data_IF_463371644553
#
_entry.id   IF_463371644553
#
_cell.length_a   1.000
_cell.length_b   1.000
_cell.length_c   1.000
_cell.angle_alpha   90.00
_cell.angle_beta   90.00
_cell.angle_gamma   90.00
#
_symmetry.space_group_name_H-M   'P 1'
#
loop_
_entity.id
_entity.type
_entity.pdbx_description
1 polymer ?
#
# COMPACT_ATOMS: atom_id res chain seq x y z
N UNK A 1 26.73 13.03 -0.95
CA UNK A 1 26.06 12.76 0.34
C UNK A 1 24.59 14.09 -0.06
N UNK A 2 23.59 13.74 -0.77
CA UNK A 2 22.37 14.54 -1.23
C UNK A 2 21.92 14.23 -0.10
N UNK A 3 21.62 15.87 0.49
CA UNK A 3 21.15 16.12 2.03
C UNK A 3 19.79 16.16 1.89
N UNK A 4 18.98 15.19 2.30
CA UNK A 4 17.22 14.82 2.35
C UNK A 4 16.41 16.03 2.20
N UNK A 5 15.97 16.25 1.61
CA UNK A 5 14.62 17.60 1.75
C UNK A 5 13.83 17.31 3.11
N UNK A 6 13.87 18.65 3.84
CA UNK A 6 13.00 18.20 5.15
C UNK A 6 11.74 18.37 4.48
N UNK A 7 11.64 17.23 4.67
CA UNK A 7 9.65 17.38 4.08
C UNK A 7 8.71 17.89 5.25
N UNK A 8 9.42 18.58 6.61
CA UNK A 8 8.56 19.03 7.79
C UNK A 8 8.30 17.93 8.68
N UNK A 9 8.07 18.88 10.08
CA UNK A 9 7.85 17.98 11.54
C UNK A 9 6.64 17.14 10.97
N UNK A 10 5.36 17.96 10.62
CA UNK A 10 4.15 17.11 10.63
C UNK A 10 4.56 16.09 9.29
N UNK A 11 4.93 15.78 8.26
CA UNK A 11 5.19 14.77 7.62
C UNK A 11 6.31 13.38 8.75
N UNK A 12 6.83 13.85 9.25
CA UNK A 12 8.16 13.06 10.07
C UNK A 12 6.96 12.50 11.60
N UNK A 13 5.96 13.06 11.96
CA UNK A 13 5.42 12.45 13.37
C UNK A 13 4.40 11.50 11.69
N UNK A 14 3.76 11.49 11.01
CA UNK A 14 2.81 11.12 10.47
C UNK A 14 4.01 9.88 9.93
N UNK A 15 5.18 9.62 9.21
CA UNK A 15 6.15 8.70 8.75
C UNK A 15 6.48 7.75 10.22
N UNK A 16 6.75 8.29 11.14
CA UNK A 16 7.10 8.26 12.29
C UNK A 16 6.14 7.07 13.19
N UNK A 17 4.60 7.60 13.13
CA UNK A 17 3.64 6.69 13.61
C UNK A 17 3.19 5.62 12.52
N UNK A 18 3.34 5.30 10.87
CA UNK A 18 3.52 4.63 10.30
C UNK A 18 4.52 3.38 10.28
N UNK A 19 5.54 3.88 10.96
CA UNK A 19 7.05 3.19 10.52
C UNK A 19 6.84 2.19 12.16
N UNK A 20 6.31 2.85 13.12
CA UNK A 20 5.80 2.05 14.54
C UNK A 20 4.82 0.70 14.04
N UNK A 21 3.83 1.38 13.68
CA UNK A 21 2.73 0.66 13.72
C UNK A 21 2.85 -0.79 12.12
N UNK A 22 3.99 -0.17 11.27
CA UNK A 22 4.03 -1.22 10.59
C UNK A 22 5.91 -2.04 10.98
N UNK A 23 6.63 -2.25 11.47
CA UNK A 23 7.97 -2.36 12.66
C UNK A 23 6.63 -3.53 13.49
N UNK A 24 5.72 -3.39 14.24
CA UNK A 24 4.81 -4.02 15.30
C UNK A 24 3.86 -5.07 13.89
N UNK A 25 3.02 -4.58 13.24
CA UNK A 25 2.77 -5.45 12.11
C UNK A 25 3.49 -6.57 11.62
N UNK A 26 5.22 -6.18 11.16
CA UNK A 26 5.86 -7.48 10.80
C UNK A 26 6.27 -8.34 11.93
N UNK A 27 6.60 -7.70 12.84
CA UNK A 27 7.23 -8.17 14.40
C UNK A 27 6.14 -9.40 14.32
N UNK A 28 4.66 -9.33 14.52
CA UNK A 28 3.93 -10.29 14.45
C UNK A 28 3.56 -11.05 13.45
N UNK A 29 3.96 -10.98 12.56
CA UNK A 29 4.08 -11.40 11.40
C UNK A 29 3.57 -13.33 11.75
N UNK A 30 3.05 -14.02 10.82
CA UNK A 30 2.18 -15.13 11.39
C UNK A 30 2.07 -15.14 12.94
N UNK A 31 1.74 -14.62 13.56
CA UNK A 31 1.20 -14.87 15.02
C UNK A 31 0.12 -15.25 15.29
N UNK A 32 -0.81 -15.01 14.65
CA UNK A 32 -2.31 -15.91 14.54
C UNK A 32 -2.77 -17.13 13.52
N UNK A 33 -1.97 -17.37 13.05
CA UNK A 33 -1.61 -18.78 12.45
C UNK A 33 -0.99 -19.62 13.42
N UNK A 34 -0.03 -19.00 14.19
CA UNK A 34 0.57 -19.75 15.05
C UNK A 34 0.14 -20.05 16.57
N UNK A 35 -1.03 -18.93 16.96
CA UNK A 35 -1.71 -18.97 17.46
C UNK A 35 -2.91 -20.18 17.53
N UNK A 36 -3.33 -20.50 16.53
CA UNK A 36 -4.34 -20.74 15.88
C UNK A 36 -3.89 -23.05 16.35
N UNK A 37 -2.44 -22.91 15.81
CA UNK A 37 -1.80 -24.16 15.70
C UNK A 37 -1.34 -24.80 17.17
N UNK A 38 -0.62 -23.60 17.86
CA UNK A 38 -0.35 -23.76 18.96
C UNK A 38 -0.61 -24.01 20.46
N UNK A 39 -2.25 -23.30 20.35
CA UNK A 39 -3.16 -22.36 21.44
C UNK A 39 -4.43 -23.39 21.59
N UNK A 40 -4.83 -23.52 20.10
CA UNK A 40 -6.49 -23.70 19.79
C UNK A 40 -5.83 -24.82 18.99
N UNK A 41 -4.64 -25.98 19.05
CA UNK A 41 -4.64 -27.28 18.35
C UNK A 41 -5.68 -27.09 16.58
N UNK A 42 -5.62 -26.11 16.14
CA UNK A 42 -6.45 -25.60 14.72
C UNK A 42 -5.72 -26.41 13.81
N UNK A 43 -6.48 -27.29 13.21
CA UNK A 43 -5.82 -27.86 11.86
C UNK A 43 -5.27 -26.96 10.78
N UNK A 44 -4.84 -27.73 9.20
CA UNK A 44 -4.27 -27.10 8.35
C UNK A 44 -5.75 -26.10 7.95
N UNK A 45 -7.03 -26.42 7.74
CA UNK A 45 -7.89 -25.99 7.16
C UNK A 45 -8.15 -24.88 8.10
N UNK A 46 -8.19 -24.38 9.18
CA UNK A 46 -8.43 -23.80 9.63
C UNK A 46 -7.51 -22.61 9.42
N UNK A 47 -5.81 -22.88 9.83
CA UNK A 47 -5.36 -22.12 9.21
C UNK A 47 -5.39 -21.26 7.97
N UNK A 48 -5.60 -22.02 7.22
CA UNK A 48 -5.80 -21.32 5.43
C UNK A 48 -7.39 -20.76 5.51
N UNK A 49 -8.13 -21.19 6.25
CA UNK A 49 -9.50 -20.23 6.09
C UNK A 49 -9.13 -18.95 7.27
N UNK A 50 -8.43 -18.73 8.09
CA UNK A 50 -8.00 -17.31 9.00
C UNK A 50 -7.25 -16.78 7.99
N UNK A 51 -6.38 -17.30 6.71
CA UNK A 51 -5.75 -16.34 6.35
C UNK A 51 -6.33 -16.06 4.99
N UNK A 52 -6.97 -16.80 4.63
CA UNK A 52 -8.18 -16.06 3.63
C UNK A 52 -9.34 -15.81 3.55
N UNK A 53 -10.07 -15.82 5.02
CA UNK A 53 -11.15 -14.94 5.01
C UNK A 53 -11.18 -13.90 5.93
N UNK A 54 -10.26 -13.56 6.73
CA UNK A 54 -10.03 -12.47 7.09
C UNK A 54 -9.37 -11.41 6.21
N UNK A 55 -8.16 -11.34 5.36
CA UNK A 55 -8.29 -10.26 4.38
C UNK A 55 -9.37 -10.12 3.61
N UNK A 56 -9.75 -11.14 2.84
CA UNK A 56 -11.50 -11.10 1.63
C UNK A 56 -12.80 -10.41 2.42
N UNK A 57 -12.86 -10.69 3.78
CA UNK A 57 -14.05 -10.25 4.56
C UNK A 57 -13.89 -8.90 4.72
N UNK A 58 -12.25 -8.19 5.51
CA UNK A 58 -11.79 -7.14 5.67
C UNK A 58 -12.23 -6.16 4.54
N UNK A 59 -11.62 -6.81 3.48
CA UNK A 59 -11.77 -5.80 2.00
C UNK A 59 -13.25 -5.53 1.81
N UNK A 60 -14.37 -6.29 1.66
CA UNK A 60 -15.53 -6.41 1.34
C UNK A 60 -16.05 -5.34 2.30
N UNK A 61 -15.40 -5.20 3.84
CA UNK A 61 -16.25 -4.64 4.76
C UNK A 61 -15.90 -2.72 4.41
N UNK A 62 -13.98 -3.24 4.02
CA UNK A 62 -13.63 -1.43 4.15
C UNK A 62 -14.01 -0.49 2.56
N UNK A 63 -14.48 -1.49 1.52
CA UNK A 63 -15.34 -1.13 0.64
C UNK A 63 -16.75 0.27 0.76
N UNK A 64 -17.42 0.41 1.70
CA UNK A 64 -18.86 0.98 1.99
C UNK A 64 -18.03 2.05 3.22
N UNK A 65 -17.02 2.04 3.52
CA UNK A 65 -16.00 2.57 4.46
C UNK A 65 -15.21 3.82 3.53
N UNK A 66 -14.35 3.57 2.09
CA UNK A 66 -13.98 4.92 1.60
C UNK A 66 -15.13 5.76 1.39
N UNK A 67 -16.00 6.33 1.00
CA UNK A 67 -17.16 7.59 0.90
C UNK A 67 -17.19 8.00 2.16
N UNK A 68 -17.28 7.08 3.42
CA UNK A 68 -17.55 7.62 5.09
C UNK A 68 -16.43 8.22 5.05
N UNK A 69 -14.66 7.59 4.61
CA UNK A 69 -13.88 8.10 5.26
C UNK A 69 -13.64 9.73 4.48
N UNK A 70 -13.86 9.68 3.62
CA UNK A 70 -13.73 10.66 2.37
C UNK A 70 -14.62 12.15 2.81
N UNK A 71 -15.63 12.34 3.77
CA UNK A 71 -16.64 13.23 4.16
C UNK A 71 -15.80 13.17 5.37
N UNK A 72 -15.03 12.84 6.03
CA UNK A 72 -14.24 13.27 7.27
C UNK A 72 -13.01 13.78 7.14
N UNK A 73 -12.58 13.87 8.26
CA UNK A 73 -10.69 14.42 8.54
C UNK A 73 -10.34 13.36 8.70
N UNK A 74 -9.26 13.19 8.10
CA UNK A 74 -8.20 11.80 7.66
C UNK A 74 -7.71 11.69 8.92
N UNK A 75 -6.93 12.55 9.53
CA UNK A 75 -6.33 12.18 11.22
C UNK A 75 -7.38 11.92 12.38
N UNK A 76 -8.36 12.10 12.28
CA UNK A 76 -9.34 11.36 13.68
C UNK A 76 -9.52 10.10 13.28
N UNK A 77 -9.58 9.77 11.20
CA UNK A 77 -10.16 8.28 11.22
C UNK A 77 -8.85 7.51 11.41
N UNK A 78 -7.28 7.94 10.86
CA UNK A 78 -6.29 7.18 11.12
C UNK A 78 -6.39 6.74 12.54
N UNK A 79 -6.50 7.64 13.31
CA UNK A 79 -5.87 7.66 15.06
C UNK A 79 -7.26 6.57 15.44
N UNK A 80 -8.79 6.83 15.12
CA UNK A 80 -9.93 5.74 15.44
C UNK A 80 -9.28 4.21 14.95
N UNK A 81 -9.36 4.36 13.84
CA UNK A 81 -8.51 2.63 13.28
C UNK A 81 -7.22 2.04 14.05
N UNK A 82 -6.61 2.80 14.37
CA UNK A 82 -5.68 2.75 15.16
C UNK A 82 -5.95 2.20 16.34
N UNK A 83 -6.71 2.78 17.40
CA UNK A 83 -7.35 2.57 18.76
C UNK A 83 -8.62 1.08 18.12
N UNK A 84 -8.92 1.28 17.18
CA UNK A 84 -9.87 -0.26 17.01
C UNK A 84 -8.94 -1.57 16.94
N UNK A 85 -7.64 -1.29 15.80
CA UNK A 85 -6.72 -2.29 16.12
C UNK A 85 -6.36 -2.76 17.23
N UNK A 86 -5.82 -1.39 17.63
CA UNK A 86 -4.80 -2.08 19.46
C UNK A 86 -6.52 -2.66 20.10
N UNK A 87 -7.54 -2.35 20.25
CA UNK A 87 -8.49 -2.93 21.14
C UNK A 87 -9.01 -4.53 20.77
N UNK A 88 -9.05 -4.54 19.52
CA UNK A 88 -8.96 -6.02 19.12
C UNK A 88 -8.49 -7.04 19.04
N UNK A 89 -6.76 -6.38 19.11
CA UNK A 89 -5.67 -7.20 19.37
C UNK A 89 -5.56 -6.98 20.66
N UNK A 90 -5.66 -6.29 21.55
CA UNK A 90 -5.68 -6.95 23.39
C UNK A 90 -7.15 -7.68 23.63
N UNK A 91 -8.07 -7.90 23.11
CA UNK A 91 -9.03 -8.61 23.06
C UNK A 91 -8.22 -10.65 23.53
N UNK A 92 -7.28 -10.50 22.22
CA UNK A 92 -6.80 -11.66 21.81
C UNK A 92 -5.89 -12.09 23.54
N UNK A 93 -5.14 -11.51 23.72
CA UNK A 93 -4.27 -11.95 25.42
C UNK A 93 -4.86 -11.76 26.76
N UNK A 94 -6.09 -10.73 26.69
CA UNK A 94 -7.00 -10.91 27.41
C UNK A 94 -8.45 -12.77 27.40
N UNK A 95 -8.49 -12.72 26.57
CA UNK A 95 -9.15 -14.16 26.43
C UNK A 95 -8.37 -15.17 26.25
N UNK A 96 -6.73 -15.08 25.79
CA UNK A 96 -6.21 -16.26 26.35
C UNK A 96 -5.79 -16.30 27.83
N UNK A 97 -5.93 -15.29 28.84
CA UNK A 97 -5.57 -14.84 29.90
C UNK A 97 -6.89 -15.84 30.97
N UNK A 98 -8.15 -15.80 30.55
CA UNK A 98 -9.19 -16.39 30.95
C UNK A 98 -9.21 -17.35 30.22
N UNK A 99 -8.79 -18.19 29.37
CA UNK A 99 -9.11 -19.46 29.42
C UNK A 99 -9.93 -19.58 28.19
N UNK A 100 -10.63 -18.52 27.44
CA UNK A 100 -11.88 -18.50 26.81
C UNK A 100 -11.16 -17.91 25.20
N UNK A 101 -10.05 -18.08 24.50
CA UNK A 101 -9.99 -17.80 23.30
C UNK A 101 -10.13 -19.10 22.27
N UNK A 102 -11.06 -18.81 21.40
CA UNK A 102 -11.66 -19.18 20.60
C UNK A 102 -10.97 -18.65 19.02
N UNK A 103 -11.51 -19.94 17.91
CA UNK A 103 -11.23 -19.53 16.76
C UNK A 103 -12.27 -18.79 16.09
N UNK A 104 -12.92 -18.37 16.71
CA UNK A 104 -14.32 -17.82 16.05
C UNK A 104 -13.43 -15.98 16.23
N UNK A 105 -12.85 -15.85 17.53
CA UNK A 105 -12.27 -14.85 18.16
C UNK A 105 -11.55 -14.14 16.91
N UNK A 106 -10.07 -15.27 16.51
CA UNK A 106 -8.90 -14.88 15.88
C UNK A 106 -9.10 -14.59 14.68
N UNK A 107 -10.43 -14.72 13.94
CA UNK A 107 -11.34 -14.71 13.03
C UNK A 107 -12.00 -13.17 12.74
N UNK A 108 -12.61 -13.20 13.30
CA UNK A 108 -13.32 -11.47 14.07
C UNK A 108 -12.37 -11.10 14.26
N UNK A 109 -10.94 -10.94 14.95
CA UNK A 109 -9.90 -9.86 14.83
C UNK A 109 -9.30 -9.95 13.46
N UNK A 110 -8.88 -11.40 13.01
CA UNK A 110 -8.36 -10.71 11.26
C UNK A 110 -9.15 -9.99 10.65
N UNK A 111 -10.50 -10.05 11.14
CA UNK A 111 -11.21 -9.77 9.68
C UNK A 111 -11.47 -8.02 10.22
N UNK A 112 -11.35 -7.57 11.33
CA UNK A 112 -11.54 -5.92 11.94
C UNK A 112 -10.18 -5.99 11.91
N UNK A 113 -9.02 -5.72 11.93
CA UNK A 113 -7.83 -5.64 10.88
C UNK A 113 -7.54 -5.65 9.95
N UNK A 114 -8.23 -6.39 9.01
CA UNK A 114 -7.79 -6.04 7.56
C UNK A 114 -8.50 -5.03 7.64
N UNK A 115 -10.13 -4.93 7.31
CA UNK A 115 -10.63 -3.60 7.23
C UNK A 115 -10.31 -2.50 8.01
N UNK A 116 -9.22 -2.36 8.93
CA UNK A 116 -9.24 -0.83 9.57
C UNK A 116 -8.12 -0.80 8.92
N UNK A 117 -6.76 -1.69 8.35
CA UNK A 117 -5.83 -1.40 7.35
C UNK A 117 -6.23 -0.43 6.47
N UNK A 118 -7.30 -1.16 5.42
CA UNK A 118 -7.44 -0.80 4.20
C UNK A 118 -8.35 0.83 4.59
N UNK A 119 -8.95 0.78 5.41
CA UNK A 119 -9.44 2.42 5.67
C UNK A 119 -8.27 3.17 6.21
N UNK A 120 -6.97 2.76 7.17
CA UNK A 120 -5.63 3.61 7.58
C UNK A 120 -5.05 3.90 6.07
N UNK A 121 -5.11 3.13 5.53
CA UNK A 121 -3.65 3.48 4.24
C UNK A 121 -4.26 4.03 3.39
N UNK A 122 -5.97 4.00 3.17
CA UNK A 122 -6.51 5.15 2.42
C UNK A 122 -6.97 6.30 3.06
N UNK A 123 -6.86 6.43 3.78
CA UNK A 123 -6.90 8.11 4.67
C UNK A 123 -5.67 8.37 4.83
N UNK A 124 -4.78 7.73 5.29
CA UNK A 124 -2.92 7.89 5.21
C UNK A 124 -2.67 8.54 3.95
N UNK A 125 -2.75 7.71 2.39
CA UNK A 125 -2.71 8.12 1.33
C UNK A 125 -2.97 9.74 0.82
N UNK A 126 -4.61 10.00 1.32
CA UNK A 126 -5.18 11.22 1.32
C UNK A 126 -4.45 12.58 1.98
N UNK A 127 -4.43 12.08 3.36
CA UNK A 127 -3.68 12.84 4.27
C UNK A 127 -2.27 13.49 3.75
N UNK A 128 -1.67 12.65 3.32
CA UNK A 128 -0.11 12.49 2.66
C UNK A 128 -0.50 13.59 1.74
N UNK A 129 -1.31 13.45 0.54
CA UNK A 129 -1.56 14.43 -0.46
C UNK A 129 -2.09 15.74 0.01
N UNK A 130 -2.56 16.05 0.91
CA UNK A 130 -2.86 17.59 1.99
C UNK A 130 -1.83 18.12 2.44
N UNK A 131 -0.80 17.22 2.77
CA UNK A 131 0.23 17.18 3.87
C UNK A 131 1.74 17.40 2.90
N UNK A 132 1.99 17.20 1.92
CA UNK A 132 2.87 17.08 1.38
C UNK A 132 3.35 17.77 -0.01
N UNK A 133 4.44 18.92 -0.71
CA UNK A 133 3.77 19.31 -1.95
C UNK A 133 4.06 18.27 -2.88
N UNK A 134 3.59 18.05 -4.24
CA UNK A 134 2.88 17.44 -5.25
C UNK A 134 4.86 17.04 -5.46
N UNK A 135 5.84 17.72 -5.86
CA UNK A 135 7.17 17.85 -6.17
C UNK A 135 7.76 16.43 -4.83
N UNK A 136 7.19 16.73 -3.79
CA UNK A 136 8.04 16.15 -2.72
C UNK A 136 7.50 14.71 -2.43
N UNK A 137 6.02 14.26 -3.01
CA UNK A 137 5.23 13.37 -2.59
C UNK A 137 6.02 11.73 -3.44
N UNK A 138 6.90 11.83 -3.88
CA UNK A 138 7.87 10.49 -4.49
C UNK A 138 9.07 10.59 -3.43
N UNK A 139 9.57 11.49 -3.10
CA UNK A 139 10.15 11.31 -1.68
C UNK A 139 9.65 10.58 -0.68
N UNK A 140 8.38 11.26 -0.51
CA UNK A 140 7.70 10.72 0.93
C UNK A 140 7.25 9.50 0.67
N UNK A 141 6.56 8.99 -0.36
CA UNK A 141 6.45 7.64 -0.91
C UNK A 141 7.40 6.85 -0.78
N UNK A 142 8.34 7.19 -0.90
CA UNK A 142 9.99 6.62 -1.14
C UNK A 142 10.25 5.88 0.03
N UNK A 143 10.15 7.27 1.13
CA UNK A 143 10.28 6.68 2.83
C UNK A 143 9.34 5.33 3.04
N UNK A 144 8.06 5.82 2.77
CA UNK A 144 6.96 4.59 3.48
C UNK A 144 7.97 3.40 2.81
N UNK A 145 7.75 3.40 1.57
CA UNK A 145 8.19 1.89 1.40
C UNK A 145 9.68 1.60 1.61
N UNK A 146 10.68 2.32 2.06
CA UNK A 146 11.68 1.84 2.73
C UNK A 146 11.20 1.18 3.64
N UNK A 147 10.42 1.95 4.52
CA UNK A 147 10.43 1.52 6.06
C UNK A 147 9.66 -0.08 5.66
N UNK A 148 8.55 0.26 4.90
CA UNK A 148 8.14 -1.20 4.57
C UNK A 148 9.03 -2.46 4.44
N UNK A 149 9.83 -2.10 3.52
CA UNK A 149 10.77 -3.13 3.16
C UNK A 149 12.02 -3.55 4.33
N UNK A 150 12.62 -2.31 5.36
CA UNK A 150 13.14 -2.23 6.36
C UNK A 150 12.31 -3.45 7.35
N UNK A 151 11.15 -3.18 7.74
CA UNK A 151 10.32 -3.94 8.47
C UNK A 151 9.83 -5.09 8.27
N UNK A 152 10.23 -5.78 6.87
CA UNK A 152 9.53 -6.75 6.60
C UNK A 152 10.68 -7.85 6.32
N UNK A 153 12.34 -6.66 6.49
CA UNK A 153 13.30 -7.65 6.39
C UNK A 153 13.77 -8.06 7.83
N UNK A 154 13.26 -7.50 8.46
CA UNK A 154 13.74 -7.06 10.44
C UNK A 154 12.61 -7.92 11.54
N UNK A 155 11.54 -7.53 10.71
CA UNK A 155 10.37 -7.78 11.47
C UNK A 155 10.11 -9.69 12.05
N UNK A 156 10.14 -10.20 10.51
CA UNK A 156 9.64 -11.96 10.64
C UNK A 156 11.21 -12.14 11.29
N UNK A 157 12.52 -12.28 11.27
CA UNK A 157 13.42 -12.69 12.48
C UNK A 157 13.23 -12.25 13.72
N UNK A 158 13.02 -10.98 14.47
CA UNK A 158 12.52 -10.78 15.65
C UNK A 158 11.63 -11.39 16.21
N UNK A 159 9.91 -11.08 15.27
CA UNK A 159 9.36 -11.64 15.94
C UNK A 159 9.21 -13.36 15.81
N UNK A 160 10.10 -14.16 14.72
CA UNK A 160 10.03 -15.70 15.64
C UNK A 160 10.96 -15.86 16.52
N UNK A 161 11.91 -14.57 16.74
CA UNK A 161 12.87 -15.33 17.98
C UNK A 161 11.86 -14.78 19.24
N UNK A 162 10.79 -13.53 19.11
CA UNK A 162 9.84 -13.61 20.36
C UNK A 162 9.14 -14.40 20.78
N UNK A 163 8.46 -14.58 19.63
CA UNK A 163 7.62 -15.80 19.56
C UNK A 163 8.35 -17.70 20.26
N UNK A 164 9.48 -17.40 19.72
CA UNK A 164 10.65 -18.70 20.67
C UNK A 164 10.33 -18.60 22.43
N UNK A 165 10.59 -17.52 22.15
CA UNK A 165 11.21 -16.91 23.67
C UNK A 165 9.89 -16.50 24.45
N UNK A 166 9.08 -16.23 23.93
CA UNK A 166 7.95 -15.34 25.19
C UNK A 166 6.46 -15.75 24.58
N UNK A 167 6.50 -16.77 23.27
CA UNK A 167 5.34 -17.21 23.05
C UNK A 167 4.93 -16.19 21.36
N UNK A 168 3.84 -16.99 21.33
CA UNK A 168 3.05 -16.09 20.16
C UNK A 168 2.04 -14.62 20.86
N UNK A 169 1.40 -14.91 22.09
CA UNK A 169 0.35 -14.20 22.23
C UNK A 169 1.20 -12.94 22.86
N UNK A 170 2.73 -12.62 23.12
CA UNK A 170 3.19 -11.97 23.38
C UNK A 170 3.55 -10.52 21.83
N UNK A 171 4.24 -11.35 20.67
CA UNK A 171 3.51 -10.69 20.06
C UNK A 171 2.61 -9.73 19.62
N UNK A 172 1.40 -9.79 19.81
CA UNK A 172 0.08 -10.00 19.23
C UNK A 172 -0.19 -8.60 20.28
N UNK A 173 0.32 -8.61 21.32
CA UNK A 173 0.46 -7.35 22.38
C UNK A 173 1.47 -6.64 21.79
N UNK A 174 2.76 -6.83 21.45
CA UNK A 174 3.77 -5.84 20.46
C UNK A 174 3.13 -4.99 19.87
N UNK A 175 2.18 -5.58 18.57
CA UNK A 175 1.59 -5.34 17.55
C UNK A 175 0.13 -4.01 18.01
N UNK A 176 -0.17 -4.39 19.15
CA UNK A 176 -1.15 -3.83 19.94
C UNK A 176 -0.79 -2.45 20.00
N UNK A 177 0.40 -2.51 20.87
CA UNK A 177 1.01 -1.39 21.77
C UNK A 177 2.20 -0.53 20.76
N UNK A 178 2.30 -1.19 19.06
CA UNK A 178 2.56 -0.05 18.18
C UNK A 178 1.56 0.34 17.69
N UNK A 179 0.07 0.10 17.37
CA UNK A 179 -0.84 1.10 16.72
C UNK A 179 -1.15 2.32 17.61
N UNK A 180 -1.03 1.70 18.97
CA UNK A 180 -0.73 2.50 20.23
C UNK A 180 -0.05 3.88 19.99
N UNK A 181 1.23 3.38 19.71
CA UNK A 181 2.22 4.86 20.10
C UNK A 181 2.15 5.44 18.22
N UNK A 182 1.30 4.63 17.34
CA UNK A 182 1.13 5.31 16.25
C UNK A 182 0.02 6.37 16.33
N UNK A 183 -1.33 5.87 17.19
CA UNK A 183 -2.08 7.14 17.52
C UNK A 183 -1.76 8.16 18.02
N UNK A 184 -1.27 7.69 19.21
CA UNK A 184 -0.54 8.99 19.85
C UNK A 184 0.65 9.77 19.00
N UNK A 185 1.33 9.16 18.12
CA UNK A 185 2.50 9.83 17.19
C UNK A 185 1.38 10.86 16.22
N UNK A 186 -0.04 9.80 15.32
CA UNK A 186 -0.89 10.92 14.96
C UNK A 186 -1.27 12.12 15.46
N UNK A 187 -1.57 12.27 16.79
CA UNK A 187 -1.98 12.76 18.00
C UNK A 187 -1.04 14.20 17.85
N UNK A 188 0.15 14.05 17.80
CA UNK A 188 0.97 14.76 17.59
C UNK A 188 1.19 15.28 16.64
N UNK A 189 0.60 15.23 15.20
CA UNK A 189 1.48 15.69 14.13
C UNK A 189 0.54 17.46 14.08
N UNK A 190 -0.36 17.92 15.14
CA UNK A 190 -0.29 19.15 15.37
C UNK A 190 -1.06 20.00 13.94
N UNK A 191 -1.63 21.19 13.91
CA UNK A 191 -1.68 22.25 12.68
C UNK A 191 -3.55 21.72 12.51
N UNK A 192 -3.77 22.85 11.56
CA UNK A 192 -5.28 22.53 11.13
C UNK A 192 -5.06 21.28 9.95
N UNK A 193 -6.13 21.00 9.68
CA UNK A 193 -6.33 19.96 8.98
C UNK A 193 -7.68 20.24 7.78
N UNK A 194 -7.85 19.97 6.51
CA UNK A 194 -8.81 21.35 6.16
C UNK A 194 -9.91 20.10 6.25
N UNK A 195 -11.31 21.17 6.48
CA UNK A 195 -12.31 20.55 6.64
C UNK A 195 -12.66 19.96 5.27
N UNK A 196 -13.62 18.58 4.94
CA UNK A 196 -13.93 18.40 3.80
C UNK A 196 -15.06 18.58 3.33
N UNK A 197 -15.31 19.63 2.42
CA UNK A 197 -16.21 19.97 1.92
C UNK A 197 -17.24 19.01 1.77
N UNK A 198 -18.67 18.87 3.03
CA UNK A 198 -19.43 17.65 2.39
C UNK A 198 -20.55 18.01 1.45
N UNK A 199 -20.08 16.61 0.87
CA UNK A 199 -21.54 16.39 -0.04
C UNK A 199 -22.87 17.12 0.31
N UNK A 200 -23.19 18.23 -0.94
CA UNK A 200 -24.66 18.45 -1.16
C UNK A 200 -25.78 17.54 -1.06
N UNK A 201 -25.47 16.02 -1.35
CA UNK A 201 -26.01 14.94 -1.16
C UNK A 201 -25.82 14.18 -0.54
N UNK A 202 -26.87 13.18 -0.23
CA UNK A 202 -26.59 12.00 0.70
C UNK A 202 -25.72 10.50 0.14
N UNK A 203 -25.31 10.13 0.68
CA UNK A 203 -24.11 9.01 -0.23
C UNK A 203 -24.90 8.04 -1.04
N UNK A 204 -25.26 7.89 -1.99
CA UNK A 204 -25.92 7.13 -2.93
C UNK A 204 -24.97 5.91 -3.02
N UNK A 205 -25.79 4.49 -3.65
CA UNK A 205 -24.88 3.30 -3.83
C UNK A 205 -23.73 3.48 -5.13
N UNK A 206 -24.27 4.51 -5.79
CA UNK A 206 -23.90 4.67 -6.90
C UNK A 206 -21.81 5.48 -6.11
N UNK A 207 -21.73 5.85 -5.63
CA UNK A 207 -20.79 6.97 -4.32
C UNK A 207 -19.76 5.61 -4.49
N UNK A 208 -20.15 4.03 -4.02
CA UNK A 208 -19.45 3.18 -3.92
C UNK A 208 -18.18 2.67 -5.31
N UNK A 209 -19.16 2.73 -5.98
CA UNK A 209 -18.59 2.48 -7.42
C UNK A 209 -17.41 3.74 -7.79
N UNK A 210 -17.68 4.89 -7.23
CA UNK A 210 -17.12 5.76 -7.90
C UNK A 210 -15.81 5.94 -7.80
N UNK A 211 -15.06 5.04 -6.86
CA UNK A 211 -13.46 5.02 -6.90
C UNK A 211 -12.90 4.12 -7.93
N UNK A 212 -13.63 3.22 -8.25
CA UNK A 212 -13.93 2.41 -10.07
C UNK A 212 -13.80 2.79 -10.96
N UNK A 213 -14.98 3.65 -11.07
CA UNK A 213 -15.75 4.21 -11.90
C UNK A 213 -14.26 5.41 -12.64
N UNK A 214 -13.73 6.07 -10.94
CA UNK A 214 -12.82 6.98 -11.28
C UNK A 214 -10.99 6.36 -12.23
N UNK A 215 -11.04 5.05 -11.33
CA UNK A 215 -9.50 4.10 -12.48
C UNK A 215 -9.82 4.00 -13.55
N UNK A 216 -11.02 3.45 -13.98
CA UNK A 216 -11.40 2.71 -14.93
C UNK A 216 -11.56 3.77 -16.20
N UNK A 217 -11.94 5.25 -16.32
CA UNK A 217 -12.18 6.03 -17.08
C UNK A 217 -11.10 7.07 -16.92
N UNK A 218 -9.78 6.80 -16.51
CA UNK A 218 -8.60 7.49 -16.71
C UNK A 218 -7.93 5.96 -17.61
N UNK A 219 -7.14 6.89 -18.32
CA UNK A 219 -6.47 6.57 -19.87
C UNK A 219 -4.82 5.73 -18.81
N UNK A 220 -4.24 6.42 -18.12
CA UNK A 220 -3.20 5.56 -17.40
C UNK A 220 -3.61 5.09 -15.98
N UNK A 221 -4.27 5.35 -15.10
CA UNK A 221 -4.72 4.57 -13.74
C UNK A 221 -5.08 3.25 -14.33
N UNK A 222 -6.06 2.90 -15.51
CA UNK A 222 -6.67 1.50 -15.81
C UNK A 222 -5.82 0.63 -16.09
N UNK A 223 -4.95 0.98 -17.11
CA UNK A 223 -3.94 -0.15 -17.08
C UNK A 223 -2.58 -0.11 -15.91
N UNK A 224 -2.43 0.22 -15.38
CA UNK A 224 -1.37 0.22 -14.19
C UNK A 224 -2.42 -0.42 -12.83
N UNK A 225 -3.42 -0.03 -13.16
CA UNK A 225 -4.24 -0.66 -12.26
C UNK A 225 -4.39 -2.18 -12.99
N UNK A 226 -5.00 -2.70 -13.91
CA UNK A 226 -5.05 -4.16 -14.07
C UNK A 226 -3.27 -4.49 -13.96
N UNK A 227 -2.40 -3.91 -14.63
CA UNK A 227 -0.97 -4.86 -13.94
C UNK A 227 -0.64 -5.00 -12.72
N UNK A 228 -0.93 -4.21 -11.95
CA UNK A 228 -0.67 -4.05 -10.70
C UNK A 228 -1.45 -5.50 -9.76
N UNK A 229 -2.67 -5.36 -10.24
CA UNK A 229 -3.61 -6.63 -9.74
C UNK A 229 -3.21 -7.89 -10.20
N UNK A 230 -2.81 -8.06 -11.79
CA UNK A 230 -2.25 -9.32 -12.51
C UNK A 230 -0.28 -9.85 -11.41
N UNK A 231 0.16 -8.48 -11.38
CA UNK A 231 1.48 -9.23 -10.81
C UNK A 231 1.85 -9.02 -9.37
N UNK A 232 0.76 -8.14 -8.90
CA UNK A 232 0.74 -8.67 -7.22
C UNK A 232 0.18 -10.20 -7.07
N UNK A 233 -1.09 -10.44 -7.59
CA UNK A 233 -1.82 -11.32 -7.29
C UNK A 233 -0.59 -12.89 -7.98
N UNK A 234 -0.03 -12.39 -9.08
CA UNK A 234 0.77 -13.92 -9.55
C UNK A 234 1.98 -13.87 -8.45
N UNK A 235 2.36 -12.82 -8.11
CA UNK A 235 3.93 -13.28 -7.37
C UNK A 235 3.32 -13.63 -5.79
N UNK A 236 2.20 -13.26 -5.54
CA UNK A 236 2.04 -13.81 -4.24
C UNK A 236 1.27 -14.87 -3.85
N UNK A 237 0.46 -15.51 -5.51
CA UNK A 237 0.54 -16.83 -5.86
C UNK A 237 1.59 -17.68 -5.58
N UNK A 238 2.52 -17.58 -6.15
CA UNK A 238 3.93 -18.11 -6.36
C UNK A 238 4.60 -18.54 -5.01
N UNK A 239 4.37 -17.65 -3.66
CA UNK A 239 5.08 -17.59 -2.66
C UNK A 239 5.40 -18.60 -1.78
N UNK A 240 3.58 -19.45 -1.64
CA UNK A 240 3.20 -20.77 -1.01
C UNK A 240 3.88 -21.88 -1.70
N UNK A 241 3.58 -21.79 -3.28
CA UNK A 241 4.52 -22.75 -4.26
C UNK A 241 5.94 -22.95 -3.64
N UNK A 242 6.46 -21.86 -4.02
CA UNK A 242 8.15 -21.70 -3.85
C UNK A 242 8.70 -22.28 -2.46
N UNK A 243 7.24 -22.30 -1.52
CA UNK A 243 8.16 -22.62 -0.30
C UNK A 243 7.64 -24.17 -0.25
N UNK A 244 6.78 -24.76 -0.69
CA UNK A 244 6.27 -26.26 -0.97
C UNK A 244 7.51 -26.63 -1.93
N UNK A 245 8.16 -26.10 -2.59
CA UNK A 245 9.69 -26.48 -4.18
C UNK A 245 10.15 -26.17 -3.31
N UNK A 246 10.74 -25.56 -2.09
CA UNK A 246 12.27 -25.54 -1.58
C UNK A 246 12.09 -26.49 -0.83
N UNK A 247 11.35 -26.29 0.60
CA UNK A 247 11.78 -27.14 1.25
C UNK A 247 10.75 -28.67 0.73
N UNK A 248 9.69 -28.39 0.62
CA UNK A 248 9.48 -30.23 0.39
C UNK A 248 10.15 -30.91 -0.96
N UNK A 249 10.20 -30.77 -1.69
CA UNK A 249 10.81 -31.20 -3.01
C UNK A 249 12.11 -31.04 -3.26
N UNK A 250 12.76 -30.07 -3.00
CA UNK A 250 14.17 -29.59 -2.86
C UNK A 250 15.19 -29.93 -0.98
N UNK A 251 14.24 -30.29 -0.48
CA UNK A 251 14.86 -30.59 0.60
C UNK A 251 15.73 -29.44 1.60
N UNK A 252 15.51 -28.19 1.24
CA UNK A 252 16.12 -26.98 1.75
C UNK A 252 15.53 -27.20 2.92
N UNK A 253 16.79 -26.15 4.25
CA UNK A 253 16.19 -26.22 5.29
C UNK A 253 15.49 -24.87 5.34
N UNK A 254 14.48 -24.58 6.69
CA UNK A 254 13.38 -23.60 6.62
C UNK A 254 14.48 -22.68 6.44
N UNK A 255 15.47 -22.61 7.60
CA UNK A 255 16.20 -20.84 7.90
C UNK A 255 16.71 -20.44 5.80
N UNK A 256 17.13 -21.41 5.22
CA UNK A 256 17.64 -21.32 4.01
C UNK A 256 16.52 -20.82 3.18
N UNK A 257 15.43 -21.03 3.08
CA UNK A 257 13.93 -20.72 2.88
C UNK A 257 13.89 -18.84 3.67
N UNK A 258 14.13 -18.94 4.98
CA UNK A 258 13.95 -17.35 5.22
C UNK A 258 14.99 -16.67 4.73
N UNK A 259 16.37 -17.09 4.74
CA UNK A 259 17.44 -16.17 4.18
C UNK A 259 16.97 -15.90 2.55
N UNK A 260 16.34 -16.76 1.94
CA UNK A 260 16.10 -16.72 0.55
C UNK A 260 15.56 -15.63 0.47
N UNK A 261 14.25 -14.99 1.57
CA UNK A 261 13.59 -14.11 1.15
C UNK A 261 14.00 -12.51 2.09
N UNK A 262 14.71 -13.15 3.13
CA UNK A 262 15.84 -11.35 4.02
C UNK A 262 16.08 -10.67 3.17
N UNK A 263 17.78 -11.51 3.12
CA UNK A 263 18.48 -10.88 2.30
C UNK A 263 17.92 -9.71 1.25
N UNK A 264 17.33 -10.54 -0.09
CA UNK A 264 16.60 -9.71 -0.79
C UNK A 264 15.76 -8.00 -0.73
N UNK A 265 15.23 -8.40 0.56
CA UNK A 265 14.36 -7.01 0.96
C UNK A 265 15.55 -6.05 1.13
N UNK A 266 16.90 -6.15 0.96
CA UNK A 266 17.78 -5.57 0.88
C UNK A 266 17.60 -4.35 -0.05
N UNK A 267 17.20 -4.94 -1.30
CA UNK A 267 16.96 -4.12 -2.28
C UNK A 267 15.81 -3.91 -2.50
N UNK A 268 14.49 -3.98 -2.06
CA UNK A 268 13.96 -3.27 -1.84
C UNK A 268 14.16 -2.02 -1.23
N UNK A 269 14.81 -2.23 -0.37
CA UNK A 269 15.50 -0.49 0.32
C UNK A 269 16.35 0.35 -0.19
N UNK A 270 16.91 -0.35 -1.38
CA UNK A 270 18.21 0.17 -1.65
C UNK A 270 17.03 0.94 -3.24
N UNK A 271 16.22 0.12 -4.03
CA UNK A 271 15.43 0.31 -4.70
C UNK A 271 14.27 2.01 -4.78
N UNK A 272 13.75 2.14 -3.42
CA UNK A 272 12.99 2.77 -2.80
C UNK A 272 14.19 4.36 -2.59
N UNK A 273 14.92 3.96 -2.21
CA UNK A 273 16.20 5.41 -1.93
C UNK A 273 16.56 5.50 -3.19
N UNK A 274 16.54 4.83 -4.51
CA UNK A 274 16.93 5.25 -5.44
C UNK A 274 15.89 5.67 -6.34
N UNK A 275 14.57 5.54 -5.96
CA UNK A 275 13.33 5.88 -6.81
C UNK A 275 13.06 7.76 -7.10
N UNK A 276 13.87 8.27 -6.24
CA UNK A 276 13.44 9.65 -6.67
C UNK A 276 14.80 10.28 -7.76
N UNK A 277 15.98 9.55 -7.36
CA UNK A 277 17.25 9.99 -8.60
C UNK A 277 17.17 9.51 -9.51
N UNK A 278 16.12 8.13 -9.87
CA UNK A 278 16.20 7.68 -11.32
C UNK A 278 15.26 8.23 -12.13
N UNK A 279 13.83 8.53 -11.46
CA UNK A 279 12.90 9.49 -12.02
C UNK A 279 13.97 11.39 -12.68
N UNK A 280 14.40 12.10 -11.53
CA UNK A 280 14.78 13.02 -11.57
C UNK A 280 15.73 12.88 -12.76
N UNK A 281 16.44 12.14 -12.86
CA UNK A 281 17.46 11.72 -14.41
C UNK A 281 16.61 11.26 -15.71
N UNK A 282 15.70 10.26 -15.46
CA UNK A 282 15.61 9.42 -16.82
C UNK A 282 13.79 10.02 -16.78
N UNK A 283 13.18 10.70 -16.27
CA UNK A 283 11.48 10.85 -15.85
C UNK A 283 10.76 9.76 -16.08
N UNK A 284 9.66 10.07 -14.97
CA UNK A 284 8.83 9.24 -14.47
C UNK A 284 7.80 8.00 -14.93
N UNK A 285 7.90 8.72 -16.34
CA UNK A 285 7.30 7.38 -17.52
C UNK A 285 8.31 6.76 -17.24
N UNK A 286 9.31 6.61 -17.96
CA UNK A 286 10.56 5.51 -18.51
C UNK A 286 10.92 4.87 -17.50
N UNK A 287 11.06 5.87 -15.79
CA UNK A 287 11.20 4.67 -14.85
C UNK A 287 10.06 3.97 -14.00
N UNK A 288 8.83 4.19 -14.60
CA UNK A 288 7.65 3.44 -14.25
C UNK A 288 7.88 2.50 -15.40
N UNK A 289 8.03 2.92 -16.97
CA UNK A 289 8.11 1.31 -17.62
C UNK A 289 8.83 0.49 -17.48
N UNK A 290 10.35 0.73 -17.22
CA UNK A 290 11.09 0.42 -17.26
C UNK A 290 11.67 -0.71 -16.21
N UNK A 291 11.35 -0.25 -14.85
CA UNK A 291 10.75 -0.84 -13.36
C UNK A 291 10.12 -1.61 -13.85
N UNK A 292 8.90 -1.82 -14.47
CA UNK A 292 7.40 -2.30 -14.19
C UNK A 292 7.57 -3.74 -15.28
N UNK A 293 8.88 -3.35 -16.46
CA UNK A 293 8.83 -4.63 -17.27
C UNK A 293 10.52 -5.50 -16.38
N UNK A 294 11.16 -5.09 -15.79
CA UNK A 294 12.29 -5.82 -15.20
C UNK A 294 11.51 -6.15 -13.82
N UNK A 295 11.04 -5.98 -13.58
CA UNK A 295 10.33 -6.69 -12.33
C UNK A 295 9.58 -8.11 -13.18
N UNK A 296 9.46 -8.21 -14.07
CA UNK A 296 7.90 -8.55 -14.59
C UNK A 296 9.07 -10.19 -15.25
N UNK A 297 10.31 -9.95 -15.57
CA UNK A 297 11.37 -10.76 -15.97
C UNK A 297 11.95 -11.69 -14.66
N UNK A 298 12.06 -11.45 -13.69
CA UNK A 298 12.78 -12.39 -12.48
C UNK A 298 11.86 -13.29 -12.19
N UNK A 299 10.42 -13.24 -11.73
CA UNK A 299 9.63 -14.28 -11.33
C UNK A 299 9.90 -15.48 -12.36
N UNK A 300 10.21 -15.97 -13.53
CA UNK A 300 9.99 -16.98 -14.48
C UNK A 300 11.53 -17.70 -13.93
N UNK A 301 12.60 -17.33 -13.27
CA UNK A 301 13.77 -17.73 -12.69
C UNK A 301 13.60 -19.07 -11.73
N UNK A 302 12.36 -18.79 -10.91
CA UNK A 302 12.41 -19.32 -10.24
C UNK A 302 12.02 -20.74 -10.15
N UNK A 303 11.12 -21.40 -11.56
CA UNK A 303 10.90 -22.18 -12.23
C UNK A 303 12.11 -22.90 -12.20
N UNK A 304 13.29 -22.66 -12.60
CA UNK A 304 14.79 -22.81 -12.68
C UNK A 304 15.36 -23.62 -11.06
N UNK A 305 15.03 -23.55 -10.04
CA UNK A 305 15.49 -23.50 -8.81
C UNK A 305 15.73 -25.00 -8.69
N UNK A 306 17.03 -25.50 -7.98
CA UNK A 306 17.76 -26.46 -8.25
C UNK A 306 18.08 -27.55 -6.68
N UNK A 307 18.42 -28.03 -6.73
CA UNK A 307 19.26 -28.19 -5.49
C UNK A 307 20.11 -27.48 -4.71
N UNK A 308 20.34 -27.29 -3.25
CA UNK A 308 21.60 -27.12 -3.02
C UNK A 308 22.32 -25.43 -3.30
N UNK A 309 23.59 -25.07 -2.98
CA UNK A 309 24.00 -24.17 -3.13
C UNK A 309 23.64 -22.91 -4.65
N UNK A 310 23.58 -23.63 -5.52
CA UNK A 310 23.15 -23.14 -6.78
C UNK A 310 21.69 -22.50 -6.29
N UNK A 311 21.10 -23.74 -6.18
CA UNK A 311 19.35 -23.24 -6.16
C UNK A 311 19.25 -21.94 -5.19
N UNK A 312 19.98 -22.20 -3.98
CA UNK A 312 19.68 -21.10 -3.07
C UNK A 312 20.35 -19.45 -3.49
N UNK A 313 20.82 -19.71 -4.61
CA UNK A 313 21.85 -18.17 -4.80
C UNK A 313 20.87 -18.22 -5.92
N UNK A 314 20.31 -19.07 -6.80
CA UNK A 314 19.38 -18.74 -7.86
C UNK A 314 18.05 -17.82 -7.48
N UNK A 315 17.97 -18.36 -6.15
CA UNK A 315 16.26 -17.64 -5.47
C UNK A 315 16.44 -16.48 -5.29
N UNK A 316 17.85 -16.51 -3.93
CA UNK A 316 18.33 -15.07 -3.79
C UNK A 316 18.13 -14.06 -5.06
N UNK A 317 18.93 -14.50 -5.66
CA UNK A 317 19.53 -13.56 -7.06
C UNK A 317 17.80 -12.64 -7.59
N UNK A 318 17.51 -14.25 -8.08
CA UNK A 318 16.03 -13.98 -8.82
C UNK A 318 14.99 -12.78 -7.81
N UNK A 319 14.81 -13.21 -6.17
CA UNK A 319 14.21 -12.33 -5.74
C UNK A 319 14.80 -11.09 -4.88
N UNK A 320 16.42 -11.14 -5.29
CA UNK A 320 16.96 -9.74 -5.16
C UNK A 320 16.40 -8.81 -6.40
N UNK A 321 16.84 -8.84 -7.35
CA UNK A 321 16.16 -8.24 -8.85
C UNK A 321 14.56 -7.81 -8.90
N UNK A 322 13.77 -8.81 -8.35
CA UNK A 322 12.27 -8.75 -8.33
C UNK A 322 11.83 -7.84 -7.42
N UNK A 323 12.43 -7.90 -6.16
CA UNK A 323 11.95 -7.01 -5.29
C UNK A 323 12.95 -5.39 -5.16
N UNK A 324 14.06 -5.59 -5.62
CA UNK A 324 14.49 -4.27 -6.43
C UNK A 324 14.12 -3.63 -7.12
N UNK A 325 13.66 -3.58 -8.25
CA UNK A 325 12.76 -3.22 -9.18
C UNK A 325 11.13 -2.73 -9.12
N UNK A 326 10.56 -3.47 -7.62
CA UNK A 326 9.42 -3.09 -6.75
C UNK A 326 9.27 -2.06 -6.18
N UNK A 327 11.22 -2.34 -5.62
CA UNK A 327 10.85 -1.15 -4.76
C UNK A 327 11.23 0.32 -5.17
N UNK A 328 11.97 0.25 -6.87
CA UNK A 328 11.93 1.64 -7.89
C UNK A 328 10.27 1.84 -8.02
N UNK A 329 9.13 0.50 -8.72
CA UNK A 329 7.84 0.83 -9.23
C UNK A 329 7.30 1.21 -7.93
N UNK A 330 6.83 1.00 -6.94
CA UNK A 330 5.77 1.11 -5.85
C UNK A 330 6.11 2.86 -5.59
N UNK A 331 6.69 3.20 -4.78
CA UNK A 331 6.66 4.78 -4.58
C UNK A 331 6.24 5.54 -6.08
N UNK A 332 6.94 5.25 -7.13
CA UNK A 332 6.57 6.06 -8.44
C UNK A 332 4.89 5.68 -8.75
N UNK A 333 4.72 4.49 -8.67
CA UNK A 333 3.17 4.30 -8.60
C UNK A 333 2.41 5.21 -7.90
N UNK A 334 2.96 4.69 -6.75
CA UNK A 334 2.06 5.18 -4.89
C UNK A 334 1.52 7.12 -5.85
N UNK A 335 2.95 7.56 -6.32
CA UNK A 335 2.68 9.19 -6.31
C UNK A 335 1.97 9.25 -7.12
N UNK A 336 2.10 8.76 -8.57
CA UNK A 336 1.82 8.57 -9.85
C UNK A 336 0.04 8.46 -9.68
N UNK A 337 -0.52 7.83 -9.04
CA UNK A 337 -2.31 7.55 -8.33
C UNK A 337 -2.58 9.01 -8.19
N UNK A 338 -1.56 9.28 -6.62
CA UNK A 338 -2.42 10.38 -5.89
C UNK A 338 -2.07 11.66 -6.50
N UNK A 339 -1.28 11.69 -7.44
CA UNK A 339 -1.11 12.75 -8.28
C UNK A 339 -2.43 13.28 -9.14
N UNK A 340 -2.91 11.99 -10.25
CA UNK A 340 -3.80 11.93 -11.30
C UNK A 340 -5.22 11.85 -10.35
N UNK A 341 -5.35 11.43 -8.87
CA UNK A 341 -6.90 11.75 -8.24
C UNK A 341 -6.87 12.84 -7.62
N UNK A 342 -8.08 13.06 -8.34
CA UNK A 342 -8.58 14.88 -6.95
C UNK A 342 -9.04 14.58 -5.78
N UNK A 343 -8.52 15.45 -5.32
CA UNK A 343 -8.37 15.44 -3.30
C UNK A 343 -9.76 14.64 -3.12
N UNK A 344 -10.93 14.96 -3.73
CA UNK A 344 -12.25 14.65 -2.81
C UNK A 344 -12.61 13.24 -3.26
N UNK A 345 -11.51 12.27 -4.14
CA UNK A 345 -12.04 10.95 -4.89
C UNK A 345 -10.52 9.99 -4.15
N UNK A 346 -9.59 11.00 -3.18
CA UNK A 346 -8.63 10.01 -3.40
C UNK A 346 -8.73 8.59 -2.43
N UNK A 347 -9.57 8.81 -1.07
CA UNK A 347 -9.96 7.84 -0.46
C UNK A 347 -10.78 6.67 -0.96
N UNK A 348 -11.91 6.67 -1.96
CA UNK A 348 -12.93 6.09 -2.79
C UNK A 348 -11.52 5.51 -3.43
N UNK A 349 -10.55 6.30 -4.40
CA UNK A 349 -9.97 5.30 -5.10
C UNK A 349 -8.82 4.28 -4.72
N UNK A 350 -7.75 5.00 -3.55
CA UNK A 350 -7.61 3.84 -3.05
C UNK A 350 -7.82 2.42 -1.70
N UNK A 351 -9.12 2.87 -1.64
CA UNK A 351 -10.05 1.63 -1.18
C UNK A 351 -10.44 1.19 -2.23
N UNK A 352 -10.85 0.96 -3.34
CA UNK A 352 -11.39 0.25 -4.36
C UNK A 352 -9.76 -0.69 -4.72
N UNK A 353 -8.85 0.52 -5.31
CA UNK A 353 -7.38 -0.28 -5.05
C UNK A 353 -6.84 -1.23 -4.57
N UNK A 354 -7.01 -1.15 -3.15
CA UNK A 354 -6.61 -2.22 -2.07
C UNK A 354 -7.89 -3.28 -2.10
N UNK A 355 -8.90 -3.24 -1.55
CA UNK A 355 -9.94 -4.17 -1.80
C UNK A 355 -9.86 -5.51 -2.84
N UNK A 356 -9.67 -4.34 -4.01
CA UNK A 356 -9.89 -4.98 -6.02
C UNK A 356 -8.80 -5.87 -5.59
N UNK A 357 -7.31 -5.15 -5.09
CA UNK A 357 -6.12 -6.15 -5.47
C UNK A 357 -6.21 -7.75 -3.92
N UNK A 358 -6.35 -7.39 -2.81
CA UNK A 358 -6.40 -8.29 -2.01
C UNK A 358 -7.36 -9.37 -2.36
N UNK A 359 -8.83 -8.93 -2.80
CA UNK A 359 -9.61 -10.24 -3.56
C UNK A 359 -9.42 -10.77 -4.82
N UNK A 360 -8.51 -10.02 -5.80
CA UNK A 360 -7.49 -10.44 -6.77
C UNK A 360 -6.29 -11.25 -6.62
N UNK A 361 -6.10 -11.26 -5.25
CA UNK A 361 -5.00 -12.07 -5.21
C UNK A 361 -5.47 -13.08 -4.23
N UNK A 362 -6.42 -13.31 -3.30
CA UNK A 362 -7.12 -14.42 -2.53
C UNK A 362 -7.46 -15.25 -3.80
N UNK A 363 -8.07 -15.21 -4.44
CA UNK A 363 -8.57 -15.95 -5.61
C UNK A 363 -7.47 -16.40 -6.71
N UNK A 364 -6.70 -15.81 -6.75
CA UNK A 364 -5.74 -16.43 -7.54
C UNK A 364 -4.75 -16.89 -7.03
N UNK A 365 -4.59 -16.85 -5.59
CA UNK A 365 -3.62 -17.42 -4.77
C UNK A 365 -4.22 -19.17 -5.32
N UNK A 366 -6.04 -19.27 -4.20
CA UNK A 366 -6.11 -20.47 -4.44
C UNK A 366 -6.49 -21.16 -5.57
N UNK A 367 -6.65 -20.58 -7.26
CA UNK A 367 -6.56 -20.77 -8.56
C UNK A 367 -5.23 -22.22 -8.21
N UNK A 368 -4.46 -21.03 -8.17
CA UNK A 368 -2.88 -21.65 -8.29
C UNK A 368 -2.63 -22.53 -7.16
N UNK A 369 -3.06 -22.52 -6.15
CA UNK A 369 -3.09 -23.91 -5.24
C UNK A 369 -3.59 -25.42 -5.90
N UNK A 370 -4.74 -25.21 -6.55
CA UNK A 370 -5.27 -26.02 -7.03
C UNK A 370 -4.72 -26.33 -8.13
N UNK A 371 -3.87 -25.66 -9.01
CA UNK A 371 -3.18 -25.97 -10.41
C UNK A 371 -1.88 -26.58 -9.85
N UNK A 372 -1.33 -26.34 -8.86
CA UNK A 372 0.02 -26.57 -8.62
C UNK A 372 -0.46 -28.12 -7.90
N UNK A 373 -1.18 -28.51 -7.45
CA UNK A 373 -1.63 -29.55 -6.97
C UNK A 373 -2.42 -30.63 -8.16
N UNK A 374 -2.53 -30.29 -9.46
CA UNK A 374 -2.29 -30.94 -10.40
C UNK A 374 -1.42 -31.21 -11.29
N UNK A 375 -0.48 -30.07 -11.65
CA UNK A 375 1.11 -30.04 -12.22
C UNK A 375 1.78 -30.05 -11.12
N UNK A 376 1.85 -30.07 -10.25
CA UNK A 376 3.48 -29.87 -9.43
C UNK A 376 3.73 -28.45 -9.18
N UNK A 377 4.29 -27.94 -8.06
CA UNK A 377 4.76 -26.40 -7.87
C UNK A 377 5.75 -25.73 -8.72
N UNK A 378 6.87 -26.53 -9.53
CA UNK A 378 7.86 -25.84 -10.44
C UNK A 378 6.35 -25.83 -11.72
N UNK A 379 5.76 -26.50 -12.61
CA UNK A 379 4.98 -26.01 -13.56
C UNK A 379 3.90 -24.98 -13.35
N UNK A 380 3.65 -24.90 -12.13
CA UNK A 380 2.73 -23.76 -11.68
C UNK A 380 3.38 -22.18 -11.69
N UNK A 381 4.83 -22.56 -10.85
CA UNK A 381 5.76 -21.47 -11.08
C UNK A 381 5.86 -20.75 -12.14
N UNK A 382 6.51 -21.81 -13.57
CA UNK A 382 6.96 -21.37 -14.55
C UNK A 382 5.35 -20.61 -15.12
N UNK A 383 4.44 -21.22 -15.22
CA UNK A 383 3.24 -20.52 -16.08
C UNK A 383 2.99 -19.66 -15.31
N UNK A 384 3.26 -18.82 -14.00
CA UNK A 384 3.34 -17.90 -13.37
C UNK A 384 4.29 -16.50 -13.85
N UNK A 385 5.17 -17.16 -14.28
CA UNK A 385 6.66 -16.80 -14.64
C UNK A 385 6.24 -16.05 -16.28
N UNK A 386 6.09 -17.25 -16.85
CA UNK A 386 5.33 -16.86 -18.40
C UNK A 386 4.63 -15.47 -18.25
N UNK A 387 3.05 -15.94 -17.32
CA UNK A 387 1.76 -14.86 -17.59
C UNK A 387 2.38 -13.44 -16.88
N UNK A 388 3.74 -13.40 -15.87
CA UNK A 388 4.37 -12.18 -15.19
C UNK A 388 4.95 -11.99 -16.72
N UNK A 389 5.69 -12.35 -17.55
CA UNK A 389 6.24 -11.76 -18.74
C UNK A 389 5.24 -10.89 -19.62
N UNK A 390 3.91 -11.40 -19.91
CA UNK A 390 3.08 -10.71 -20.59
C UNK A 390 2.59 -9.14 -19.92
N UNK A 391 2.50 -9.27 -18.71
CA UNK A 391 1.99 -7.95 -17.71
C UNK A 391 2.70 -6.88 -17.76
N UNK A 392 3.98 -6.52 -18.44
CA UNK A 392 4.22 -5.30 -18.95
C UNK A 392 3.53 -4.86 -20.50
N UNK A 393 2.36 -5.43 -21.13
CA UNK A 393 2.01 -5.22 -22.29
C UNK A 393 0.46 -4.29 -21.62
N UNK A 394 0.41 -4.21 -20.53
CA UNK A 394 -0.55 -3.16 -19.29
C UNK A 394 -0.35 -2.20 -18.98
N UNK A 395 0.93 -1.93 -19.48
CA UNK A 395 1.62 -1.17 -18.87
C UNK A 395 1.52 0.38 -19.59
N UNK A 396 1.17 2.05 -19.63
CA UNK A 396 0.82 2.67 -20.57
C UNK A 396 1.84 3.22 -21.63
N UNK A 397 1.37 3.02 -22.79
CA UNK A 397 2.88 2.94 -23.99
C UNK A 397 3.08 4.38 -24.14
N UNK A 398 2.15 5.59 -23.54
CA UNK A 398 2.49 7.04 -23.95
C UNK A 398 2.53 7.89 -22.59
N UNK A 399 3.13 8.51 -22.37
CA UNK A 399 2.93 9.70 -21.25
C UNK A 399 2.00 11.11 -21.73
N UNK A 400 0.73 10.42 -20.84
CA UNK A 400 -0.42 11.51 -21.06
C UNK A 400 -0.21 12.46 -19.64
N UNK A 401 0.72 13.85 -20.21
CA UNK A 401 1.00 14.83 -19.16
C UNK A 401 -0.53 15.45 -18.97
N UNK A 402 -0.54 15.27 -17.76
CA UNK A 402 -2.20 16.26 -17.73
C UNK A 402 -2.01 17.34 -18.19
N UNK A 403 -2.49 18.33 -19.25
CA UNK A 403 -2.89 19.20 -19.72
C UNK A 403 -2.54 20.85 -18.56
N UNK A 404 -1.24 21.51 -18.58
CA UNK A 404 -1.05 22.23 -17.93
C UNK A 404 -2.42 23.43 -17.57
N UNK A 405 -3.30 23.26 -18.51
CA UNK A 405 -4.83 24.14 -18.68
C UNK A 405 -6.00 23.52 -17.59
N UNK A 406 -6.04 22.77 -17.15
CA UNK A 406 -7.71 22.22 -16.81
C UNK A 406 -7.35 22.59 -15.32
N UNK A 407 -6.07 22.85 -14.49
CA UNK A 407 -6.06 23.40 -13.28
C UNK A 407 -6.27 24.75 -13.37
N UNK A 408 -5.61 25.68 -13.90
CA UNK A 408 -5.85 27.33 -14.23
C UNK A 408 -7.56 27.99 -14.47
N UNK A 409 -7.96 26.96 -15.98
CA UNK A 409 -9.29 27.21 -16.21
C UNK A 409 -10.41 27.41 -14.48
N UNK A 410 -10.05 25.99 -13.54
CA UNK A 410 -11.13 26.52 -12.32
C UNK A 410 -10.92 27.19 -11.28
N UNK A 411 -9.53 27.89 -11.80
CA UNK A 411 -9.22 29.27 -10.49
C UNK A 411 -9.57 30.92 -11.43
N UNK A 412 -10.17 30.78 -12.50
CA UNK A 412 -10.38 32.35 -12.79
C UNK A 412 -12.14 32.18 -11.83
N UNK A 413 -12.38 33.52 -11.32
CA UNK A 413 -12.87 34.38 -10.68
C UNK A 413 -13.94 33.99 -11.70
N UNK A 414 -15.10 33.78 -11.15
CA UNK A 414 -16.32 34.02 -12.14
C UNK A 414 -16.87 35.57 -12.35
N UNK A 415 -16.69 35.71 -13.55
CA UNK A 415 -17.29 37.37 -13.96
C UNK A 415 -18.29 37.84 -12.94
N UNK A 416 -18.15 38.44 -12.02
CA UNK A 416 -19.16 39.10 -11.54
C UNK A 416 -20.61 39.39 -11.87
N UNK A 417 -21.55 38.64 -11.70
CA UNK A 417 -23.28 39.13 -12.96
C UNK A 417 -23.29 40.85 -12.29
N UNK A 418 -22.76 41.68 -13.54
CA UNK A 418 -23.29 43.02 -12.87
C UNK A 418 -24.38 43.69 -13.74
N UNK A 419 -24.99 43.98 -12.19
CA UNK A 419 -26.35 44.55 -12.47
C UNK A 419 -26.11 45.95 -13.11
N UNK A 420 -27.06 46.02 -14.21
CA UNK A 420 -27.19 47.56 -14.96
C UNK A 420 -27.12 48.93 -13.68
N UNK A 421 -26.26 49.45 -14.65
CA UNK A 421 -26.47 50.79 -14.20
C UNK A 421 -26.20 51.60 -14.90
N UNK A 422 -26.90 52.83 -15.59
CA UNK A 422 -25.89 53.82 -17.12
C UNK A 422 -25.49 55.09 -16.44
N UNK A 423 -24.22 55.41 -16.57
CA UNK A 423 -23.54 56.33 -16.77
C UNK A 423 -22.22 57.09 -17.67
N UNK A 424 -22.71 57.28 -18.41
CA UNK A 424 -21.93 58.17 -19.28
C UNK A 424 -20.41 58.27 -18.66
N UNK A 425 -19.24 58.37 -19.81
CA UNK A 425 -18.13 58.47 -19.34
C UNK A 425 -17.20 60.06 -19.14
N UNK A 426 -16.93 60.45 -18.18
CA UNK A 426 -16.20 61.92 -17.92
C UNK A 426 -15.37 61.67 -18.57
N UNK A 427 -15.09 62.75 -19.73
CA UNK A 427 -13.37 62.95 -20.15
C UNK A 427 -12.47 63.11 -19.09
N UNK A 428 -11.08 62.98 -19.07
CA UNK A 428 -9.89 63.26 -18.19
C UNK A 428 -9.60 64.83 -18.24
N UNK A 429 -9.20 65.28 -17.02
CA UNK A 429 -8.99 66.29 -16.96
C UNK A 429 -7.37 66.92 -18.03
N UNK A 430 -7.39 67.48 -18.36
CA UNK A 430 -5.80 68.09 -19.53
C UNK A 430 -4.86 68.83 -18.33
N UNK A 431 -3.66 68.53 -18.57
CA UNK A 431 -2.66 69.21 -18.30
C UNK A 431 -2.43 70.64 -17.99
N UNK A 432 -2.13 71.57 -16.56
CA UNK A 432 -1.59 72.66 -16.55
C UNK A 432 -0.56 72.87 -17.21
N UNK A 433 -0.07 73.90 -18.04
CA UNK A 433 1.06 74.52 -18.34
C UNK A 433 1.93 75.14 -17.41
N UNK A 434 3.08 75.35 -16.91
CA UNK A 434 3.93 75.84 -15.79
C UNK A 434 4.22 77.60 -16.19
N UNK A 435 3.58 78.51 -15.99
CA UNK A 435 3.90 79.83 -15.87
C UNK A 435 5.40 80.43 -15.31
N UNK A 436 6.36 80.52 -16.56
CA UNK A 436 7.50 80.82 -16.32
C UNK A 436 7.71 82.30 -15.02
N UNK A 437 8.25 82.64 -14.18
CA UNK A 437 9.01 83.56 -13.42
C UNK A 437 10.01 83.06 -13.08
#
# INVERSE_FOLDING_TARGET
MAGGRKLGRRFGWLWGAYAVSTAGTWLAFDAFALIAVLVLDAGPAHVALLAAVGPAVGAAVSVPLGPWVEVRRKRPVMIATDLVRCAVLLSVPVAFALGRLGFGQLLLVSVTVAAADITFNAAAGAFLKELVPGRDLLEANGRFEATAWTAGMVGPPLGGAAIGLLGPVTTVVADAVSYLLSAAGLGAVGGPERRPERPAERLRAGDLAAGWRHILADPVLRPLFFNTLVFNALVMAGTPLLLVLMVGDLRFAPWQYALAFALPCTGGLLGSRLAPRLVARHGRHRVLRTAGVLRACWPLGLAFTGPGVPGLALVMLVEAGLITCCGVFNPVLATHRLERTPADRVTRTLSAWSATGKATTAAVTALWGVLAGLTGPRAALALAGVLLLASPLLLPRRDHAPEPGAQSARRAPEPGGGGGGGGAPRAPPRPRRPRGG
#
